data_IF_883919292974
#
_entry.id   IF_883919292974
#
_cell.length_a   1.000
_cell.length_b   1.000
_cell.length_c   1.000
_cell.angle_alpha   90.00
_cell.angle_beta   90.00
_cell.angle_gamma   90.00
#
_symmetry.space_group_name_H-M   'P 1'
#
loop_
_entity.id
_entity.type
_entity.pdbx_description
1 polymer ?
#
# COMPACT_ATOMS: atom_id res chain seq x y z
N UNK A 1 -31.48 9.55 -6.99
CA UNK A 1 -29.67 9.74 -7.80
C UNK A 1 -29.09 9.58 -6.58
N UNK A 2 -28.02 9.00 -6.84
CA UNK A 2 -26.95 9.30 -5.78
C UNK A 2 -26.25 10.74 -6.24
N UNK A 3 -25.67 11.50 -6.07
CA UNK A 3 -24.65 12.82 -5.86
C UNK A 3 -23.34 12.35 -6.55
N UNK A 4 -23.02 13.40 -6.97
CA UNK A 4 -21.57 12.89 -7.72
C UNK A 4 -20.49 12.94 -6.14
N UNK A 5 -19.97 11.53 -6.04
CA UNK A 5 -19.06 11.56 -5.20
C UNK A 5 -18.37 12.25 -5.37
N UNK A 6 -17.46 13.19 -3.65
CA UNK A 6 -16.21 14.13 -3.92
C UNK A 6 -15.18 12.92 -3.11
N UNK A 7 -14.07 12.91 -3.77
CA UNK A 7 -12.88 12.12 -3.65
C UNK A 7 -11.53 12.81 -2.81
N UNK A 8 -10.94 12.88 -1.88
CA UNK A 8 -9.91 13.29 -1.30
C UNK A 8 -8.87 12.29 -2.27
N UNK A 9 -7.75 12.81 -2.84
CA UNK A 9 -6.54 11.93 -3.04
C UNK A 9 -5.66 12.27 -2.35
N UNK A 10 -4.90 11.75 -1.51
CA UNK A 10 -3.74 11.68 -0.27
C UNK A 10 -2.99 11.18 -0.98
N UNK A 11 -1.77 11.99 -1.76
CA UNK A 11 -0.48 11.69 -2.71
C UNK A 11 -0.76 11.61 -4.07
N UNK A 12 -1.58 13.17 -4.24
CA UNK A 12 -2.05 12.81 -5.72
C UNK A 12 -1.57 12.84 -7.51
N UNK A 13 -0.08 13.24 -7.02
CA UNK A 13 0.86 13.18 -7.74
C UNK A 13 1.83 11.48 -7.76
N UNK A 14 1.56 10.64 -7.17
CA UNK A 14 1.96 9.62 -7.03
C UNK A 14 1.51 8.45 -7.90
N UNK A 15 2.22 7.05 -8.74
CA UNK A 15 1.27 6.34 -9.38
C UNK A 15 -0.53 6.53 -9.37
N UNK A 16 -0.46 5.66 -7.87
CA UNK A 16 -1.88 5.72 -7.66
C UNK A 16 -2.81 6.87 -7.67
N UNK A 17 -2.27 7.87 -6.87
CA UNK A 17 -3.12 9.22 -7.29
C UNK A 17 -3.15 9.21 -8.76
N UNK A 18 -2.39 9.24 -9.37
CA UNK A 18 -2.30 9.51 -10.92
C UNK A 18 -3.38 8.73 -11.48
N UNK A 19 -3.36 7.19 -11.29
CA UNK A 19 -4.43 5.97 -11.75
C UNK A 19 -5.60 6.98 -11.19
N UNK A 20 -5.68 7.06 -9.48
CA UNK A 20 -7.07 7.87 -9.34
C UNK A 20 -7.64 8.64 -10.32
N UNK A 21 -6.82 9.64 -10.66
CA UNK A 21 -7.42 10.84 -11.32
C UNK A 21 -8.34 10.80 -12.42
N UNK A 22 -7.35 9.82 -13.02
CA UNK A 22 -7.55 9.04 -14.60
C UNK A 22 -8.77 8.26 -14.53
N UNK A 23 -9.47 7.15 -13.01
CA UNK A 23 -10.53 7.16 -13.29
C UNK A 23 -12.02 8.24 -13.43
N UNK A 24 -11.44 9.43 -12.32
CA UNK A 24 -12.45 10.38 -11.58
C UNK A 24 -12.64 10.97 -13.16
N UNK A 25 -11.68 11.19 -14.15
CA UNK A 25 -12.13 11.89 -15.12
C UNK A 25 -12.93 10.97 -16.54
N UNK A 26 -12.76 9.63 -16.18
CA UNK A 26 -13.68 8.65 -17.06
C UNK A 26 -15.06 8.92 -16.68
N UNK A 27 -15.23 9.31 -15.46
CA UNK A 27 -16.67 9.32 -14.82
C UNK A 27 -17.46 10.44 -14.46
N UNK A 28 -17.05 11.84 -14.91
CA UNK A 28 -17.17 13.08 -14.27
C UNK A 28 -19.03 13.03 -14.03
N UNK A 29 -19.61 12.84 -13.98
CA UNK A 29 -21.03 12.34 -13.67
C UNK A 29 -21.16 11.24 -12.33
N UNK A 30 -20.30 10.75 -11.87
CA UNK A 30 -20.08 10.08 -10.84
C UNK A 30 -18.87 10.25 -9.57
N UNK A 31 -17.84 11.11 -9.93
CA UNK A 31 -16.53 11.61 -9.09
C UNK A 31 -16.00 12.70 -8.98
N UNK A 32 -15.90 13.23 -8.39
CA UNK A 32 -15.29 14.72 -8.52
C UNK A 32 -13.69 14.93 -7.23
N UNK A 33 -13.23 15.19 -8.14
CA UNK A 33 -11.72 15.62 -7.19
C UNK A 33 -12.61 16.32 -6.13
N UNK A 34 -12.16 16.18 -4.25
CA UNK A 34 -12.59 17.66 -3.78
C UNK A 34 -11.21 17.94 -3.28
N UNK A 35 -10.23 17.40 -2.86
CA UNK A 35 -9.07 17.51 -2.44
C UNK A 35 -7.58 16.78 -3.07
N UNK A 36 -6.67 17.41 -3.66
CA UNK A 36 -5.44 16.83 -4.36
C UNK A 36 -4.07 16.88 -3.43
N UNK A 37 -3.14 16.48 -3.17
CA UNK A 37 -2.10 16.59 -1.83
C UNK A 37 -1.05 15.70 -2.73
N UNK A 38 0.09 17.11 -2.69
CA UNK A 38 1.39 16.86 -3.22
C UNK A 38 2.51 17.11 -1.93
N UNK A 39 3.56 16.19 -2.27
CA UNK A 39 4.63 16.55 -1.28
C UNK A 39 6.27 17.20 -1.98
N UNK A 40 6.52 16.67 -3.14
CA UNK A 40 7.34 17.13 -3.78
C UNK A 40 7.33 17.82 -5.21
N UNK A 41 6.57 17.21 -5.96
CA UNK A 41 6.15 17.69 -7.42
C UNK A 41 5.15 18.62 -7.61
N UNK A 42 5.42 20.09 -7.36
CA UNK A 42 5.03 21.25 -7.34
C UNK A 42 4.20 21.11 -8.60
N UNK A 43 4.77 21.43 -9.41
CA UNK A 43 4.57 21.98 -11.03
C UNK A 43 3.25 20.65 -11.14
N UNK A 44 3.79 19.50 -11.09
CA UNK A 44 2.18 18.09 -12.01
C UNK A 44 1.39 18.32 -10.42
N UNK A 45 1.51 19.02 -9.38
CA UNK A 45 0.08 19.31 -8.14
C UNK A 45 -0.54 20.66 -9.12
N UNK A 46 0.13 21.66 -9.45
CA UNK A 46 -0.46 22.54 -9.94
C UNK A 46 -1.27 22.10 -11.13
N UNK A 47 -0.79 21.39 -12.34
CA UNK A 47 -1.08 20.88 -13.39
C UNK A 47 -2.80 20.25 -13.12
N UNK A 48 -2.51 19.00 -11.75
CA UNK A 48 -3.55 18.27 -11.96
C UNK A 48 -4.78 19.27 -10.65
N UNK A 49 -4.69 20.21 -10.57
CA UNK A 49 -5.18 21.36 -9.67
C UNK A 49 -6.02 22.00 -10.79
N UNK A 50 -5.60 22.02 -12.26
CA UNK A 50 -5.97 22.87 -13.07
C UNK A 50 -7.08 22.26 -13.65
N UNK A 51 -6.78 21.31 -14.26
CA UNK A 51 -7.49 20.23 -14.89
C UNK A 51 -8.66 19.40 -13.66
N UNK A 52 -8.45 19.26 -12.35
CA UNK A 52 -9.80 18.41 -12.08
C UNK A 52 -10.14 19.55 -11.27
N UNK A 53 -9.81 20.57 -10.76
CA UNK A 53 -10.20 22.03 -10.37
C UNK A 53 -11.05 21.54 -8.87
N UNK A 54 -10.02 21.02 -7.69
CA UNK A 54 -10.44 20.61 -6.33
C UNK A 54 -10.74 21.87 -5.88
N UNK A 55 -11.19 21.70 -4.58
CA UNK A 55 -11.58 23.13 -3.43
C UNK A 55 -10.96 23.11 -2.61
N UNK A 56 -9.71 21.92 -2.13
CA UNK A 56 -8.39 22.20 -1.73
C UNK A 56 -7.14 21.54 -2.52
N UNK A 57 -5.92 21.45 -1.84
CA UNK A 57 -4.53 21.44 -2.34
C UNK A 57 -4.40 21.44 -1.13
N UNK A 58 -3.18 20.23 -0.85
CA UNK A 58 -2.61 20.33 0.44
C UNK A 58 -1.46 20.24 0.12
N UNK A 59 0.10 21.12 1.00
CA UNK A 59 1.34 20.95 0.35
C UNK A 59 2.10 21.56 1.58
N UNK A 60 3.67 20.41 1.73
CA UNK A 60 4.20 20.44 3.17
C UNK A 60 4.64 21.68 3.52
N UNK A 61 4.97 22.89 3.30
CA UNK A 61 5.55 23.77 3.98
C UNK A 61 4.40 25.23 3.09
N UNK A 62 4.42 26.30 4.02
CA UNK A 62 4.20 27.56 3.78
C UNK A 62 4.27 28.05 2.45
N UNK A 63 5.80 27.93 2.77
CA UNK A 63 6.72 28.64 1.17
C UNK A 63 5.68 28.24 -0.47
N UNK A 64 6.27 27.03 0.00
CA UNK A 64 5.33 26.17 -1.13
C UNK A 64 3.64 26.22 -1.26
N UNK A 65 2.86 26.88 -0.13
CA UNK A 65 1.40 26.95 -0.37
C UNK A 65 1.71 28.55 -0.67
N UNK A 66 2.13 29.29 -0.34
CA UNK A 66 2.56 30.48 -1.06
C UNK A 66 2.52 30.89 -2.98
N UNK A 67 3.85 29.89 -2.92
CA UNK A 67 3.86 29.91 -4.50
C UNK A 67 2.48 28.84 -5.39
N UNK A 68 2.09 27.77 -4.57
CA UNK A 68 1.18 27.18 -5.33
C UNK A 68 -0.15 28.08 -5.29
N UNK A 69 -0.44 28.80 -4.74
CA UNK A 69 -1.58 29.71 -4.57
C UNK A 69 -1.48 30.82 -5.34
N UNK A 70 -0.14 31.49 -5.45
CA UNK A 70 -0.41 32.85 -6.63
C UNK A 70 -0.40 32.25 -8.21
N UNK A 71 0.14 31.02 -8.61
CA UNK A 71 0.10 30.30 -9.40
C UNK A 71 -1.46 30.06 -9.91
N UNK A 72 -2.11 29.43 -9.14
CA UNK A 72 -3.55 28.80 -8.97
C UNK A 72 -4.32 30.30 -9.40
N UNK A 73 -4.23 31.06 -8.54
CA UNK A 73 -4.97 32.32 -8.91
C UNK A 73 -4.50 33.05 -10.02
N UNK A 74 -3.43 33.29 -10.76
CA UNK A 74 -2.83 33.75 -12.03
C UNK A 74 -3.49 32.84 -13.30
N UNK A 75 -3.92 31.95 -12.68
CA UNK A 75 -4.72 30.65 -13.63
C UNK A 75 -6.37 30.87 -13.68
N UNK A 76 -6.79 31.89 -13.01
CA UNK A 76 -8.15 31.77 -12.37
C UNK A 76 -8.92 30.57 -11.79
N UNK A 77 -7.98 29.65 -10.92
CA UNK A 77 -8.49 28.64 -10.35
C UNK A 77 -9.37 29.34 -9.06
N UNK A 78 -10.07 28.78 -8.21
CA UNK A 78 -10.40 28.68 -6.95
C UNK A 78 -10.47 27.56 -5.94
N UNK A 79 -9.32 27.31 -6.10
CA UNK A 79 -8.55 26.03 -5.55
C UNK A 79 -8.01 26.62 -4.11
N UNK A 80 -8.38 26.60 -2.72
CA UNK A 80 -7.57 27.03 -1.68
C UNK A 80 -6.39 26.09 -1.26
N UNK A 81 -5.28 26.77 -1.44
CA UNK A 81 -3.94 25.39 -0.89
C UNK A 81 -4.14 25.46 1.07
N UNK A 82 -3.82 24.20 1.47
CA UNK A 82 -3.63 24.18 2.76
C UNK A 82 -1.77 23.67 3.77
N UNK A 83 -1.73 23.20 4.37
CA UNK A 83 -0.36 23.34 4.62
C UNK A 83 -0.15 22.11 5.82
N UNK A 84 1.18 21.40 5.72
CA UNK A 84 1.32 19.82 6.62
C UNK A 84 -0.02 18.97 6.70
N UNK A 85 0.55 18.23 7.51
CA UNK A 85 -0.30 17.22 8.47
C UNK A 85 -1.57 17.70 8.73
N UNK A 86 -1.73 18.71 9.67
CA UNK A 86 -3.05 19.37 9.73
C UNK A 86 -3.83 19.51 8.77
N UNK A 87 -3.61 20.00 7.56
CA UNK A 87 -4.06 20.31 6.06
C UNK A 87 -4.86 19.06 5.47
N UNK A 88 -3.90 17.98 5.63
CA UNK A 88 -3.86 16.38 5.40
C UNK A 88 -5.14 16.46 6.48
N UNK A 89 -5.24 15.98 7.37
CA UNK A 89 -6.35 15.61 7.90
C UNK A 89 -7.67 16.12 7.98
N UNK A 90 -7.46 17.92 7.70
CA UNK A 90 -8.83 18.32 7.59
C UNK A 90 -9.25 18.18 6.57
N UNK A 91 -8.78 17.85 4.75
CA UNK A 91 -9.05 17.59 3.91
C UNK A 91 -10.07 15.95 3.55
N UNK A 92 -9.02 14.92 4.60
CA UNK A 92 -9.31 13.82 4.68
C UNK A 92 -10.69 13.50 5.33
N UNK A 93 -11.02 14.59 6.78
CA UNK A 93 -12.18 14.30 7.36
C UNK A 93 -13.38 15.44 6.68
N UNK A 94 -12.89 15.67 6.17
CA UNK A 94 -14.68 16.69 5.77
C UNK A 94 -15.57 16.07 6.06
N UNK A 95 -16.21 17.39 6.09
CA UNK A 95 -17.76 16.43 6.19
C UNK A 95 -18.39 16.03 4.43
N UNK A 96 -17.79 17.37 3.52
CA UNK A 96 -17.88 16.94 2.00
C UNK A 96 -17.57 15.71 1.56
N UNK A 97 -16.58 15.18 1.94
CA UNK A 97 -15.84 14.06 1.80
C UNK A 97 -16.98 13.01 1.56
N UNK A 98 -16.90 12.19 0.81
CA UNK A 98 -17.17 10.58 0.21
C UNK A 98 -16.53 9.64 0.69
N UNK A 99 -15.14 9.74 -0.12
CA UNK A 99 -14.45 8.66 -0.15
C UNK A 99 -12.93 9.72 -0.03
N UNK A 100 -12.08 8.68 0.80
CA UNK A 100 -10.41 8.94 0.77
C UNK A 100 -9.82 8.03 -0.27
N UNK A 101 -8.57 8.26 -1.29
CA UNK A 101 -7.71 7.81 -1.57
C UNK A 101 -6.43 7.68 -0.66
N UNK A 102 -6.34 6.65 -0.11
CA UNK A 102 -5.12 6.74 0.92
C UNK A 102 -3.63 6.19 0.49
N UNK A 103 -3.25 6.94 -0.19
CA UNK A 103 -2.11 6.86 -1.16
C UNK A 103 -0.83 7.56 -0.83
N UNK A 104 -0.43 8.01 0.38
CA UNK A 104 1.12 8.56 0.94
C UNK A 104 1.46 7.45 1.34
N UNK A 105 2.43 7.47 0.93
CA UNK A 105 3.60 6.15 0.81
C UNK A 105 4.53 5.91 2.53
N UNK A 106 4.48 5.10 3.14
CA UNK A 106 4.99 5.08 4.79
C UNK A 106 4.09 5.58 5.75
N UNK A 107 5.05 6.03 7.09
CA UNK A 107 4.51 6.26 8.16
C UNK A 107 3.66 7.44 8.03
N UNK A 108 3.99 8.51 6.89
CA UNK A 108 3.51 9.82 6.81
C UNK A 108 1.77 9.60 6.68
N UNK A 109 1.38 8.84 5.65
CA UNK A 109 0.41 8.55 5.56
C UNK A 109 -0.81 8.18 6.69
N UNK A 110 -0.19 7.48 7.92
CA UNK A 110 -1.04 7.23 9.00
C UNK A 110 -1.99 8.44 9.62
N UNK A 111 -1.49 9.05 9.99
CA UNK A 111 -2.55 10.20 10.56
C UNK A 111 -3.79 10.68 9.68
N UNK A 112 -3.42 11.02 8.81
CA UNK A 112 -4.76 11.27 8.04
C UNK A 112 -5.13 10.31 7.37
N UNK A 113 -4.96 9.24 7.31
CA UNK A 113 -5.99 7.76 6.96
C UNK A 113 -6.78 7.81 8.02
N UNK A 114 -6.26 7.90 9.20
CA UNK A 114 -7.05 8.02 10.41
C UNK A 114 -8.09 8.80 10.41
N UNK A 115 -7.14 9.94 10.21
CA UNK A 115 -8.32 11.19 10.10
C UNK A 115 -9.69 11.43 9.13
N UNK A 116 -9.85 9.88 8.30
CA UNK A 116 -10.94 9.77 7.46
C UNK A 116 -11.30 8.28 7.79
N UNK A 117 -10.91 7.54 8.78
CA UNK A 117 -11.44 6.03 9.83
C UNK A 117 -12.41 7.00 10.62
N UNK A 118 -11.70 7.95 11.30
CA UNK A 118 -12.65 8.35 12.82
C UNK A 118 -13.74 9.26 12.02
N UNK A 119 -13.76 9.75 10.71
CA UNK A 119 -14.74 10.47 10.31
C UNK A 119 -15.60 9.84 9.45
N UNK A 120 -15.77 8.52 9.78
CA UNK A 120 -16.65 7.23 9.28
C UNK A 120 -16.76 7.25 7.71
N UNK A 121 -15.56 7.85 6.96
CA UNK A 121 -15.58 7.76 5.38
C UNK A 121 -15.27 6.62 4.82
N UNK A 122 -15.77 6.43 3.79
CA UNK A 122 -14.85 5.10 2.47
C UNK A 122 -13.52 5.47 2.43
N UNK A 123 -12.76 4.84 2.69
CA UNK A 123 -10.83 5.13 2.59
C UNK A 123 -10.77 3.78 1.46
N UNK A 124 -10.28 3.99 0.53
CA UNK A 124 -9.49 3.33 -0.90
C UNK A 124 -8.26 3.06 0.16
N UNK A 125 -7.55 2.26 0.63
CA UNK A 125 -6.47 1.92 1.21
C UNK A 125 -5.34 1.58 0.39
N UNK A 126 -4.63 2.41 -0.54
CA UNK A 126 -3.17 2.14 -0.78
C UNK A 126 -2.02 1.64 -0.32
N UNK A 127 -2.12 2.94 1.28
CA UNK A 127 -0.78 3.00 2.16
C UNK A 127 -0.96 1.48 2.81
N UNK A 128 -0.05 0.58 2.91
CA UNK A 128 -0.28 -0.86 3.43
C UNK A 128 0.48 -0.30 4.69
N UNK A 129 1.62 0.52 4.67
CA UNK A 129 2.28 0.65 6.03
C UNK A 129 1.68 1.08 6.81
N UNK A 130 0.02 1.82 6.96
CA UNK A 130 -0.45 2.23 7.76
C UNK A 130 -1.61 1.14 8.12
N UNK A 131 -1.83 0.18 7.83
CA UNK A 131 -2.02 -1.46 8.71
C UNK A 131 -1.01 -2.11 9.67
N UNK A 132 0.12 -2.23 8.57
CA UNK A 132 1.25 -2.76 8.93
C UNK A 132 1.93 -2.36 10.21
N UNK A 133 1.58 -0.98 10.23
CA UNK A 133 2.11 -0.58 11.72
C UNK A 133 1.17 -0.64 12.97
N UNK A 134 -0.16 -0.48 12.84
CA UNK A 134 -0.92 -0.02 13.76
C UNK A 134 -2.33 -0.58 13.31
N UNK A 135 -2.13 -2.05 12.89
CA UNK A 135 -3.53 -2.74 12.39
C UNK A 135 -4.46 -2.67 13.23
N UNK A 136 -4.23 -3.26 14.73
CA UNK A 136 -4.77 -3.13 15.87
C UNK A 136 -5.54 -2.01 16.24
N UNK A 137 -5.33 -1.24 16.29
CA UNK A 137 -5.47 0.26 16.61
C UNK A 137 -6.66 0.77 15.49
N UNK A 138 -5.89 0.65 14.08
CA UNK A 138 -6.84 0.88 13.06
C UNK A 138 -7.99 0.61 12.59
N UNK A 139 -7.53 -1.08 13.06
CA UNK A 139 -9.06 -1.69 12.47
C UNK A 139 -9.92 -1.11 13.78
N UNK A 140 -9.92 -1.15 15.14
CA UNK A 140 -10.54 -1.11 16.47
C UNK A 140 -11.11 0.79 15.47
N UNK A 141 -10.34 0.90 15.38
CA UNK A 141 -11.05 2.94 14.76
C UNK A 141 -12.73 2.51 13.48
N UNK A 142 -12.22 1.78 12.85
CA UNK A 142 -12.73 1.45 11.52
C UNK A 142 -14.20 0.66 12.64
N UNK A 143 -14.15 -0.32 13.79
CA UNK A 143 -15.60 -0.57 13.75
C UNK A 143 -16.17 0.40 14.81
N UNK A 144 -15.36 1.22 15.36
CA UNK A 144 -15.88 2.25 16.23
C UNK A 144 -16.63 3.23 15.11
N UNK A 145 -15.82 3.93 14.34
CA UNK A 145 -16.18 4.48 13.45
C UNK A 145 -17.28 4.54 12.20
N UNK A 146 -17.41 3.38 11.88
CA UNK A 146 -18.66 2.55 11.26
C UNK A 146 -18.19 3.16 10.03
N UNK A 147 -16.12 3.26 9.17
CA UNK A 147 -15.81 3.65 8.35
C UNK A 147 -15.77 2.32 7.29
N UNK A 148 -15.70 2.31 6.19
CA UNK A 148 -15.52 1.51 5.25
C UNK A 148 -13.99 1.37 4.50
N UNK A 149 -13.57 0.05 4.53
CA UNK A 149 -12.11 0.26 4.34
C UNK A 149 -12.32 -1.08 3.06
N UNK A 150 -11.82 -0.06 2.06
CA UNK A 150 -11.80 -0.95 0.45
C UNK A 150 -9.66 -1.12 0.24
N UNK A 151 -9.22 -2.02 -0.04
CA UNK A 151 -7.74 -2.20 -0.58
C UNK A 151 -7.66 -1.82 -1.44
N UNK A 152 -6.72 -0.40 -2.02
CA UNK A 152 -6.45 -1.03 -3.56
C UNK A 152 -5.34 -1.71 -3.65
N UNK A 153 -4.61 -1.90 -3.33
CA UNK A 153 -3.37 -3.34 -3.62
C UNK A 153 -4.00 -4.42 -4.29
N UNK A 154 -2.92 -4.35 -5.09
CA UNK A 154 -3.89 -5.45 -6.37
C UNK A 154 -4.38 -6.74 -5.40
N UNK A 155 -3.43 -7.25 -4.83
CA UNK A 155 -3.78 -8.50 -4.97
C UNK A 155 -4.66 -8.79 -3.30
N UNK A 156 -4.82 -7.91 -2.23
CA UNK A 156 -5.96 -7.48 -1.83
C UNK A 156 -7.38 -7.56 -2.35
N UNK A 157 -7.14 -6.46 -3.08
CA UNK A 157 -8.35 -6.32 -3.79
C UNK A 157 -9.04 -7.29 -4.54
N UNK A 158 -8.04 -8.38 -5.36
CA UNK A 158 -8.51 -10.11 -5.93
C UNK A 158 -8.95 -10.64 -5.34
N UNK A 159 -8.20 -10.79 -3.00
CA UNK A 159 -9.07 -11.28 -2.19
C UNK A 159 -10.34 -10.78 -2.25
N UNK A 160 -10.59 -9.64 -1.59
CA UNK A 160 -11.51 -8.72 -1.44
C UNK A 160 -12.17 -9.38 -2.74
N UNK A 161 -12.73 -9.27 -4.18
CA UNK A 161 -13.10 -9.86 -5.05
C UNK A 161 -13.48 -11.12 -4.72
N UNK A 162 -13.06 -11.88 -4.12
CA UNK A 162 -13.28 -13.27 -3.81
C UNK A 162 -13.80 -14.56 -2.73
N UNK A 163 -13.34 -12.95 -1.83
CA UNK A 163 -14.29 -13.63 -0.25
C UNK A 163 -15.74 -13.39 -0.84
N UNK A 164 -16.59 -14.05 0.14
CA UNK A 164 -18.34 -14.19 0.40
C UNK A 164 -18.51 -12.74 0.86
N UNK A 165 -19.77 -12.30 0.31
CA UNK A 165 -19.47 -10.72 1.09
C UNK A 165 -20.37 -10.86 2.20
N UNK A 166 -20.18 -11.77 3.49
CA UNK A 166 -20.24 -11.97 4.80
C UNK A 166 -19.40 -12.69 5.19
N UNK A 167 -18.03 -12.40 4.85
CA UNK A 167 -16.96 -12.40 5.30
C UNK A 167 -16.16 -12.29 6.63
N UNK A 168 -16.93 -11.08 7.05
CA UNK A 168 -16.69 -10.41 8.92
C UNK A 168 -16.95 -11.37 9.46
N UNK A 169 -17.95 -12.32 9.44
CA UNK A 169 -18.18 -13.72 10.33
C UNK A 169 -17.53 -14.12 10.58
N UNK A 170 -15.70 -14.29 10.20
CA UNK A 170 -14.80 -14.87 10.19
C UNK A 170 -14.41 -16.07 8.87
N UNK A 171 -13.09 -15.83 8.61
CA UNK A 171 -13.00 -16.63 7.30
C UNK A 171 -13.16 -18.43 7.41
N UNK A 172 -13.39 -18.74 8.55
CA UNK A 172 -13.67 -20.21 8.61
C UNK A 172 -15.31 -20.40 8.67
N UNK A 173 -16.38 -19.87 9.31
CA UNK A 173 -17.48 -19.69 9.33
C UNK A 173 -18.37 -19.10 8.39
N UNK A 174 -17.31 -19.02 7.34
CA UNK A 174 -18.14 -18.69 5.48
C UNK A 174 -17.45 -19.76 4.85
N UNK A 175 -16.56 -20.36 5.06
CA UNK A 175 -16.28 -22.21 4.34
C UNK A 175 -14.78 -21.15 4.14
N UNK A 176 -14.04 -20.43 4.00
CA UNK A 176 -12.35 -20.08 3.49
C UNK A 176 -11.80 -20.86 4.33
N UNK A 177 -11.30 -21.56 3.68
CA UNK A 177 -9.63 -22.50 4.19
C UNK A 177 -8.45 -21.90 4.65
N UNK A 178 -8.30 -20.81 3.52
CA UNK A 178 -6.91 -20.14 3.41
C UNK A 178 -7.30 -19.21 2.21
N UNK A 179 -6.05 -18.33 2.25
CA UNK A 179 -6.19 -17.07 1.52
C UNK A 179 -4.69 -17.49 0.44
N UNK A 180 -4.66 -17.19 -0.64
CA UNK A 180 -3.57 -17.95 -1.25
C UNK A 180 -3.09 -16.63 -2.23
N UNK A 181 -2.01 -15.80 -1.42
CA UNK A 181 -1.29 -14.17 -1.93
C UNK A 181 -0.28 -14.85 -3.25
N UNK A 182 -0.75 -14.22 -3.98
CA UNK A 182 0.11 -14.44 -5.24
C UNK A 182 1.53 -13.72 -5.46
N UNK A 183 2.36 -13.90 -5.57
CA UNK A 183 3.87 -13.26 -5.89
C UNK A 183 4.05 -12.77 -7.10
N UNK A 184 4.87 -12.25 -7.67
CA UNK A 184 5.53 -12.46 -9.33
C UNK A 184 7.25 -13.05 -8.88
N UNK A 185 7.29 -12.84 -7.48
CA UNK A 185 9.08 -13.57 -7.60
C UNK A 185 9.92 -12.21 -7.53
N UNK A 186 9.84 -11.16 -8.16
CA UNK A 186 10.61 -9.98 -8.48
C UNK A 186 11.40 -10.67 -9.75
N UNK A 187 12.63 -9.45 -9.62
CA UNK A 187 13.74 -9.57 -10.55
C UNK A 187 14.73 -10.79 -10.36
N UNK A 188 14.71 -11.33 -8.82
CA UNK A 188 15.79 -12.30 -8.85
C UNK A 188 15.49 -13.54 -8.27
N UNK A 189 13.81 -13.97 -8.83
CA UNK A 189 13.60 -15.19 -8.85
C UNK A 189 14.02 -16.48 -9.08
N UNK A 190 15.09 -16.29 -10.23
CA UNK A 190 15.86 -17.26 -10.69
C UNK A 190 17.70 -17.12 -10.57
N UNK A 191 17.81 -15.77 -10.09
CA UNK A 191 19.34 -15.67 -9.84
C UNK A 191 20.17 -16.55 -8.95
N UNK A 192 21.24 -16.95 -9.06
CA UNK A 192 21.92 -17.90 -7.93
C UNK A 192 22.11 -17.01 -7.09
N UNK A 193 22.46 -18.07 -5.64
CA UNK A 193 22.35 -17.32 -4.55
C UNK A 193 23.44 -16.81 -4.40
N UNK A 194 24.76 -17.41 -4.69
CA UNK A 194 25.79 -16.62 -4.80
C UNK A 194 25.91 -15.20 -5.90
N UNK A 195 24.89 -15.02 -6.46
CA UNK A 195 25.47 -13.57 -7.35
C UNK A 195 24.50 -12.76 -6.67
N UNK A 196 23.72 -13.20 -5.64
CA UNK A 196 22.88 -11.96 -4.96
C UNK A 196 23.83 -10.94 -4.57
N UNK A 197 24.83 -11.13 -4.02
CA UNK A 197 25.86 -10.67 -2.90
C UNK A 197 26.28 -8.93 -4.59
N UNK A 198 26.17 -9.04 -5.65
CA UNK A 198 26.85 -8.71 -6.77
C UNK A 198 25.66 -7.67 -7.28
N UNK A 199 23.91 -7.57 -6.67
CA UNK A 199 23.17 -7.22 -7.52
C UNK A 199 22.93 -5.62 -7.46
N UNK A 200 22.74 -4.66 -8.10
CA UNK A 200 22.44 -3.36 -7.97
C UNK A 200 21.42 -3.17 -7.53
N UNK A 201 21.13 -1.95 -7.38
CA UNK A 201 19.53 -0.99 -7.38
C UNK A 201 19.36 -1.08 -8.35
N UNK A 202 19.68 -1.04 -9.64
CA UNK A 202 19.27 -1.14 -10.73
C UNK A 202 18.43 -1.99 -11.24
N UNK A 203 19.28 -3.14 -10.93
CA UNK A 203 18.99 -4.67 -11.15
C UNK A 203 17.37 -4.63 -10.30
N UNK A 204 17.71 -3.93 -8.83
CA UNK A 204 16.37 -4.51 -8.24
C UNK A 204 15.38 -3.87 -8.68
N UNK A 205 15.40 -2.77 -9.15
CA UNK A 205 13.99 -1.35 -9.88
C UNK A 205 13.26 -2.33 -11.00
N UNK A 206 14.46 -3.46 -11.64
CA UNK A 206 13.85 -4.09 -12.75
C UNK A 206 12.98 -5.08 -12.56
N UNK A 207 11.64 -4.32 -12.37
CA UNK A 207 10.39 -5.29 -12.13
C UNK A 207 9.96 -5.81 -13.50
N UNK A 208 9.43 -7.25 -13.67
CA UNK A 208 9.21 -7.65 -14.74
C UNK A 208 7.88 -7.03 -15.80
N UNK A 209 7.14 -7.05 -14.77
CA UNK A 209 5.66 -6.69 -14.86
C UNK A 209 5.18 -5.69 -14.88
N UNK A 210 5.67 -4.71 -13.51
CA UNK A 210 4.61 -3.95 -13.30
C UNK A 210 5.69 -2.48 -13.16
N UNK A 211 5.64 -1.18 -13.15
CA UNK A 211 6.55 -0.06 -13.31
C UNK A 211 6.13 0.33 -12.04
N UNK A 212 7.24 0.49 -11.16
CA UNK A 212 6.99 0.86 -9.48
C UNK A 212 7.60 1.98 -9.39
N UNK A 213 7.53 2.84 -8.15
CA UNK A 213 8.32 3.64 -7.29
C UNK A 213 9.72 2.50 -6.64
N UNK A 214 10.69 3.34 -6.61
CA UNK A 214 12.64 2.79 -6.40
C UNK A 214 11.85 1.62 -5.20
N UNK A 215 11.65 2.38 -4.09
CA UNK A 215 11.47 1.26 -2.95
C UNK A 215 10.76 0.52 -3.10
N UNK A 216 9.53 0.20 -3.53
CA UNK A 216 8.30 -1.01 -3.45
C UNK A 216 9.24 -1.68 -4.65
N UNK A 217 9.94 -1.46 -5.24
CA UNK A 217 10.90 -2.25 -6.37
C UNK A 217 11.84 -3.54 -5.71
N UNK A 218 12.21 -2.72 -4.92
CA UNK A 218 13.42 -2.99 -3.89
C UNK A 218 12.77 -4.47 -3.03
N UNK A 219 11.58 -4.18 -2.31
CA UNK A 219 10.45 -4.43 -1.49
C UNK A 219 10.15 -5.75 -2.37
N UNK A 220 9.55 -5.59 -3.75
CA UNK A 220 9.30 -6.97 -4.68
C UNK A 220 10.46 -7.66 -4.87
N UNK A 221 11.70 -7.06 -5.24
CA UNK A 221 12.76 -8.17 -5.25
C UNK A 221 13.38 -8.59 -4.13
N UNK A 222 13.20 -8.78 -2.80
CA UNK A 222 13.28 -9.39 -1.78
C UNK A 222 12.31 -9.93 -1.09
N UNK A 223 11.32 -9.65 -2.29
CA UNK A 223 10.05 -10.45 -1.07
C UNK A 223 9.57 -9.61 0.24
N UNK A 224 9.95 -8.67 0.35
CA UNK A 224 9.33 -8.01 1.42
C UNK A 224 8.10 -7.46 1.11
N UNK A 225 7.73 -6.73 0.12
CA UNK A 225 6.12 -6.43 -0.55
C UNK A 225 5.71 -7.63 -0.04
N UNK A 226 5.53 -8.32 -0.43
CA UNK A 226 4.81 -9.93 -0.01
C UNK A 226 4.58 -9.85 1.61
N UNK A 227 5.64 -9.87 2.13
CA UNK A 227 5.61 -9.57 3.41
C UNK A 227 4.95 -8.89 4.50
N UNK A 228 5.19 -7.54 3.99
CA UNK A 228 3.98 -6.65 4.24
C UNK A 228 2.92 -6.84 3.91
N UNK A 229 2.22 -7.17 2.75
CA UNK A 229 1.02 -7.56 2.15
C UNK A 229 0.40 -9.23 3.09
N UNK A 230 1.20 -9.74 3.45
CA UNK A 230 1.23 -10.91 4.27
C UNK A 230 0.26 -9.73 5.89
N UNK A 231 0.91 -9.69 6.00
CA UNK A 231 0.38 -8.93 7.69
C UNK A 231 -0.67 -7.91 7.26
N UNK A 232 -0.95 -6.95 5.96
CA UNK A 232 -2.17 -6.06 5.75
C UNK A 232 -3.17 -7.36 5.51
N UNK A 233 -2.79 -8.61 5.38
CA UNK A 233 -4.28 -9.43 4.64
C UNK A 233 -4.66 -9.74 6.34
N UNK A 234 -3.82 -10.09 7.24
CA UNK A 234 -4.37 -10.70 8.56
C UNK A 234 -4.87 -9.46 9.10
N UNK A 235 -4.97 -8.19 8.83
CA UNK A 235 -5.91 -7.14 9.24
C UNK A 235 -7.12 -6.98 8.78
N UNK A 236 -7.09 -6.65 6.97
CA UNK A 236 -8.03 -6.33 5.88
C UNK A 236 -9.07 -7.96 5.87
N UNK A 237 -8.60 -8.97 6.42
CA UNK A 237 -9.28 -10.20 6.32
C UNK A 237 -9.93 -11.27 7.57
N UNK A 238 -9.21 -10.51 8.93
CA UNK A 238 -9.23 -11.25 9.98
C UNK A 238 -8.81 -12.32 10.31
N UNK A 239 -7.59 -12.70 9.12
CA UNK A 239 -7.03 -14.05 8.93
C UNK A 239 -5.95 -13.91 9.58
N UNK A 240 -5.49 -15.44 10.37
CA UNK A 240 -4.12 -15.78 10.84
C UNK A 240 -3.10 -15.79 10.07
N UNK A 241 -2.15 -15.54 10.29
CA UNK A 241 -0.58 -16.04 9.39
C UNK A 241 -0.40 -16.69 8.66
N UNK A 242 -1.04 -17.94 9.51
CA UNK A 242 -1.45 -19.48 8.99
C UNK A 242 -2.06 -19.74 8.43
N UNK A 243 -3.24 -18.98 8.39
CA UNK A 243 -4.55 -19.16 7.03
C UNK A 243 -4.01 -18.29 5.62
N UNK A 244 -2.42 -18.01 5.56
CA UNK A 244 -2.15 -17.01 4.46
C UNK A 244 -1.06 -17.61 3.74
N UNK A 245 -1.18 -18.17 2.56
CA UNK A 245 -0.29 -18.59 1.70
C UNK A 245 0.28 -18.28 0.99
N UNK A 246 1.46 -17.59 0.65
CA UNK A 246 2.45 -17.09 -0.48
C UNK A 246 2.36 -18.13 -1.86
N UNK A 247 2.00 -17.78 -2.79
CA UNK A 247 2.34 -18.39 -4.12
C UNK A 247 3.07 -17.57 -5.06
N UNK A 248 4.31 -18.09 -5.71
CA UNK A 248 5.34 -17.38 -6.63
C UNK A 248 3.92 -17.35 -8.04
N UNK A 249 3.41 -16.52 -8.41
CA UNK A 249 2.95 -16.55 -10.27
C UNK A 249 3.51 -15.72 -11.48
N UNK A 250 4.52 -15.79 -11.88
CA UNK A 250 5.71 -15.28 -12.88
C UNK A 250 5.41 -14.33 -13.69
N UNK A 251 3.61 -15.12 -14.02
CA UNK A 251 2.88 -13.97 -15.51
C UNK A 251 2.37 -12.62 -14.43
N UNK A 252 1.78 -12.19 -13.47
CA UNK A 252 1.17 -12.10 -12.72
C UNK A 252 -0.16 -11.56 -13.24
N UNK A 253 -0.75 -12.25 -13.77
CA UNK A 253 -1.91 -12.15 -14.30
C UNK A 253 -2.93 -12.16 -13.46
N UNK A 254 -2.60 -13.85 -12.53
CA UNK A 254 -3.59 -14.30 -11.28
C UNK A 254 -2.99 -12.98 -9.77
N UNK A 255 -3.96 -12.12 -9.70
CA UNK A 255 -3.52 -11.19 -8.56
C UNK A 255 -3.58 -11.49 -7.02
N UNK A 256 -4.28 -12.77 -6.97
CA UNK A 256 -5.18 -13.76 -5.63
C UNK A 256 -6.28 -14.62 -5.99
N UNK A 257 -5.99 -15.81 -4.72
CA UNK A 257 -7.14 -16.36 -5.07
C UNK A 257 -7.81 -16.51 -3.37
N UNK A 258 -8.77 -17.31 -3.33
CA UNK A 258 -9.18 -17.86 -2.25
C UNK A 258 -9.29 -19.46 -1.95
N UNK A 259 -9.40 -20.06 -1.49
CA UNK A 259 -9.58 -21.89 -1.42
C UNK A 259 -10.41 -21.77 0.25
N UNK A 260 -11.61 -22.76 -0.70
CA UNK A 260 -12.81 -23.02 0.12
C UNK A 260 -12.91 -24.17 0.84
N UNK A 261 -13.47 -24.55 1.85
CA UNK A 261 -13.11 -25.83 2.57
C UNK A 261 -14.44 -27.07 1.67
N UNK A 262 -15.12 -26.15 0.42
CA UNK A 262 -15.35 -27.30 -0.54
C UNK A 262 -14.62 -27.85 -1.28
N UNK A 263 -13.02 -27.54 -1.77
CA UNK A 263 -12.48 -27.62 -2.81
C UNK A 263 -12.61 -26.70 -3.72
N UNK A 264 -13.28 -25.73 -3.44
CA UNK A 264 -13.41 -24.64 -4.62
C UNK A 264 -11.93 -23.62 -4.36
N UNK A 265 -11.61 -23.03 -5.75
CA UNK A 265 -10.65 -21.90 -5.88
C UNK A 265 -11.06 -20.74 -6.58
N UNK A 266 -11.41 -19.65 -5.89
CA UNK A 266 -11.58 -18.47 -6.73
C UNK A 266 -10.56 -17.01 -6.73
N UNK A 267 -10.47 -17.16 -8.16
CA UNK A 267 -9.34 -16.23 -8.45
C UNK A 267 -9.48 -15.11 -9.19
N UNK A 268 -9.10 -14.05 -8.63
CA UNK A 268 -9.16 -13.03 -9.70
C UNK A 268 -7.91 -12.58 -10.65
N UNK A 269 -8.55 -12.68 -11.89
CA UNK A 269 -7.48 -12.60 -13.05
C UNK A 269 -7.92 -10.44 -13.57
N UNK A 270 -6.64 -10.03 -13.99
CA UNK A 270 -7.05 -8.90 -15.28
C UNK A 270 -5.45 -8.81 -15.56
N UNK A 271 -5.31 -7.93 -16.55
CA UNK A 271 -3.74 -7.21 -16.67
C UNK A 271 -3.14 -6.30 -15.39
N UNK A 272 -2.09 -6.29 -15.13
CA UNK A 272 -0.88 -5.64 -14.53
C UNK A 272 -1.36 -3.99 -14.67
N UNK A 273 -2.82 -3.43 -13.85
CA UNK A 273 -2.76 -1.99 -14.05
C UNK A 273 -3.72 -1.94 -12.72
N UNK A 274 -3.35 -0.33 -11.91
CA UNK A 274 -3.77 -0.22 -10.79
C UNK A 274 -5.06 0.45 -10.97
N UNK A 275 -5.40 1.02 -12.33
CA UNK A 275 -6.93 1.42 -12.23
C UNK A 275 -7.88 0.21 -12.44
N UNK A 276 -7.83 -1.23 -12.56
CA UNK A 276 -8.27 -2.25 -12.17
C UNK A 276 -9.44 -1.95 -10.63
N UNK A 277 -8.20 -2.78 -9.88
CA UNK A 277 -8.41 -2.08 -8.15
C UNK A 277 -9.02 -0.96 -7.62
N UNK A 278 -8.80 0.27 -8.30
CA UNK A 278 -8.43 1.34 -8.37
C UNK A 278 -10.44 1.94 -8.24
N UNK A 279 -10.94 1.32 -10.03
CA UNK A 279 -12.09 1.15 -9.97
C UNK A 279 -13.42 0.81 -9.57
N UNK A 280 -12.64 -1.01 -8.84
CA UNK A 280 -13.37 -1.38 -8.35
C UNK A 280 -14.06 -1.02 -7.04
N UNK A 281 -12.99 -1.01 -6.59
CA UNK A 281 -13.11 0.05 -5.15
C UNK A 281 -13.78 1.32 -4.90
N UNK A 282 -13.33 1.88 -5.87
CA UNK A 282 -14.74 3.19 -6.16
C UNK A 282 -15.58 2.86 -5.96
N UNK A 283 -16.24 2.24 -6.88
CA UNK A 283 -17.71 1.94 -7.75
C UNK A 283 -18.53 0.83 -6.77
N UNK A 284 -17.39 0.34 -5.86
CA UNK A 284 -18.26 -0.86 -4.78
C UNK A 284 -19.36 -0.19 -3.99
N UNK A 285 -20.38 -1.12 -4.02
CA UNK A 285 -20.59 -2.68 -4.81
C UNK A 285 -20.90 -2.63 -6.05
N UNK A 286 -20.95 -1.97 -6.90
CA UNK A 286 -20.99 -1.39 -8.59
C UNK A 286 -19.98 -2.01 -9.11
N UNK A 287 -19.41 -1.78 -10.68
CA UNK A 287 -18.76 -2.04 -11.41
C UNK A 287 -18.54 -1.06 -12.16
N UNK A 288 -17.67 -0.34 -12.51
CA UNK A 288 -17.47 0.54 -13.71
C UNK A 288 -16.56 0.47 -14.28
N UNK A 289 -16.27 1.19 -15.62
CA UNK A 289 -14.83 1.21 -16.90
C UNK A 289 -14.04 1.66 -15.85
N UNK A 290 -12.75 0.75 -16.10
CA UNK A 290 -11.66 1.24 -15.96
C UNK A 290 -10.66 2.03 -16.74
N UNK A 291 -10.95 1.83 -18.13
CA UNK A 291 -10.00 2.07 -19.18
C UNK A 291 -9.02 0.89 -19.61
N UNK A 292 -8.94 -0.01 -19.03
CA UNK A 292 -7.97 -1.28 -18.88
C UNK A 292 -8.39 -1.87 -19.70
N UNK A 293 -7.51 -2.27 -21.02
CA UNK A 293 -7.90 -3.35 -21.64
C UNK A 293 -8.46 -4.73 -21.12
N UNK A 294 -9.32 -5.18 -21.85
CA UNK A 294 -9.84 -6.66 -21.75
C UNK A 294 -8.22 -7.81 -21.90
N UNK A 295 -8.67 -8.56 -20.57
CA UNK A 295 -7.68 -9.69 -20.25
C UNK A 295 -7.56 -10.88 -21.69
N UNK A 296 -7.04 -10.97 -22.67
CA UNK A 296 -6.62 -12.15 -23.15
C UNK A 296 -5.89 -13.51 -22.91
N UNK A 297 -6.73 -14.32 -22.61
CA UNK A 297 -6.34 -15.69 -21.84
C UNK A 297 -5.85 -16.25 -22.80
N UNK A 298 -6.17 -16.13 -24.56
CA UNK A 298 -5.55 -17.04 -25.50
C UNK A 298 -3.94 -16.57 -25.33
N UNK A 299 -3.72 -15.13 -25.62
CA UNK A 299 -2.40 -14.76 -25.90
C UNK A 299 -1.48 -15.33 -24.13
N UNK A 300 -2.00 -15.54 -23.29
CA UNK A 300 -1.46 -16.03 -21.94
C UNK A 300 -1.09 -17.38 -21.70
N UNK A 301 -2.19 -18.05 -22.46
CA UNK A 301 -1.77 -19.60 -22.48
C UNK A 301 -1.74 -20.46 -21.61
N UNK A 302 -1.03 -19.95 -20.77
CA UNK A 302 -0.39 -20.73 -19.23
C UNK A 302 -0.18 -19.69 -18.23
N UNK A 303 -0.51 -20.67 -16.84
CA UNK A 303 -0.04 -20.12 -15.73
C UNK A 303 0.71 -21.02 -15.13
N UNK A 304 1.26 -20.43 -14.56
CA UNK A 304 2.40 -21.04 -13.49
C UNK A 304 2.59 -20.82 -12.35
N UNK A 305 3.00 -21.61 -11.49
CA UNK A 305 2.82 -21.81 -10.01
C UNK A 305 3.91 -22.68 -9.40
N UNK A 306 4.44 -21.62 -8.78
CA UNK A 306 5.51 -22.07 -7.47
C UNK A 306 5.77 -21.83 -6.11
N UNK A 307 6.53 -22.80 -4.85
CA UNK A 307 6.37 -22.01 -3.83
C UNK A 307 7.88 -21.35 -3.53
N UNK A 308 7.35 -20.27 -2.81
CA UNK A 308 8.42 -19.02 -2.65
C UNK A 308 9.72 -20.03 -1.77
N UNK A 309 10.38 -19.42 -1.78
CA UNK A 309 12.09 -20.09 -1.33
C UNK A 309 12.41 -19.19 -0.63
N UNK A 310 12.38 -19.38 0.88
CA UNK A 310 12.36 -18.44 2.32
C UNK A 310 14.10 -18.51 1.96
N UNK A 311 14.75 -19.16 1.75
CA UNK A 311 16.08 -18.98 2.08
C UNK A 311 17.01 -17.93 1.15
N UNK A 312 16.40 -17.73 -0.19
CA UNK A 312 16.63 -17.04 -1.25
C UNK A 312 16.10 -15.53 -0.63
N UNK A 313 14.76 -15.62 -0.17
CA UNK A 313 14.04 -14.21 0.39
C UNK A 313 13.85 -14.41 1.89
N UNK A 314 14.88 -14.11 2.96
CA UNK A 314 14.56 -14.14 4.20
C UNK A 314 13.72 -13.03 4.26
N UNK A 315 13.40 -11.99 3.74
CA UNK A 315 12.40 -10.83 4.33
C UNK A 315 11.16 -11.63 4.49
N UNK A 316 10.54 -12.09 3.80
CA UNK A 316 9.24 -12.91 3.55
C UNK A 316 8.86 -14.01 4.97
N UNK A 317 10.09 -14.41 5.42
CA UNK A 317 9.96 -15.31 6.33
C UNK A 317 9.85 -14.42 7.94
N UNK A 318 10.76 -13.08 8.03
CA UNK A 318 11.01 -12.46 9.07
C UNK A 318 9.82 -11.45 9.19
N UNK A 319 8.99 -11.24 7.82
CA UNK A 319 6.98 -11.02 7.98
C UNK A 319 6.31 -11.44 8.56
N UNK A 320 6.61 -12.74 8.51
CA UNK A 320 5.15 -13.77 8.77
C UNK A 320 5.89 -13.92 10.44
N UNK A 321 6.90 -13.68 10.75
CA UNK A 321 7.25 -13.91 12.08
C UNK A 321 6.78 -12.41 12.98
N UNK A 322 7.13 -11.39 12.63
CA UNK A 322 6.73 -10.38 12.69
C UNK A 322 4.86 -10.39 12.39
N UNK A 323 4.64 -11.03 11.76
CA UNK A 323 2.76 -11.46 12.17
C UNK A 323 2.39 -12.16 13.17
N UNK A 324 3.15 -13.24 13.16
CA UNK A 324 3.15 -13.89 14.50
C UNK A 324 3.24 -13.63 15.86
N UNK A 325 4.42 -12.59 16.00
CA UNK A 325 4.36 -12.08 17.16
C UNK A 325 3.77 -10.84 17.47
N UNK A 326 3.36 -10.46 16.36
CA UNK A 326 2.39 -8.83 16.39
C UNK A 326 2.74 -8.04 17.15
N UNK A 327 1.79 -7.03 17.67
CA UNK A 327 1.85 -6.13 18.77
C UNK A 327 2.99 -5.07 18.45
N UNK A 328 4.27 -4.70 18.47
CA UNK A 328 4.98 -3.73 17.68
C UNK A 328 6.08 -4.31 16.38
N UNK A 329 6.27 -5.63 16.42
CA UNK A 329 7.09 -6.66 14.95
C UNK A 329 6.95 -5.75 14.16
N UNK A 330 5.27 -5.75 13.55
CA UNK A 330 5.26 -5.36 12.07
C UNK A 330 5.82 -3.77 12.18
N UNK A 331 5.78 -3.18 13.15
CA UNK A 331 5.84 -1.80 12.87
C UNK A 331 7.34 -1.60 12.91
N UNK A 332 7.90 -2.44 13.55
CA UNK A 332 9.70 -2.18 13.93
C UNK A 332 10.03 -3.07 12.31
N UNK A 333 9.69 -4.12 11.59
CA UNK A 333 9.90 -4.75 10.90
C UNK A 333 10.17 -3.30 9.65
N UNK A 334 8.64 -2.65 9.41
CA UNK A 334 8.43 -1.74 8.61
C UNK A 334 9.56 -0.88 8.77
N UNK A 335 9.81 -0.33 9.41
CA UNK A 335 10.98 1.14 9.53
C UNK A 335 12.32 0.56 9.20
N UNK A 336 12.74 -0.76 9.87
CA UNK A 336 14.06 -1.34 9.73
C UNK A 336 14.12 -1.62 8.30
N UNK A 337 13.10 -2.00 7.36
CA UNK A 337 13.48 -1.99 5.81
C UNK A 337 13.23 -0.67 5.31
N UNK A 338 12.36 0.25 5.91
CA UNK A 338 12.67 1.14 4.79
C UNK A 338 14.25 2.21 5.10
N UNK A 339 14.65 1.76 6.00
CA UNK A 339 16.17 2.25 6.46
C UNK A 339 17.15 1.07 5.60
N UNK A 340 16.90 0.10 5.46
CA UNK A 340 17.71 -0.68 4.78
C UNK A 340 17.66 -0.58 3.25
N UNK A 341 16.37 -0.58 2.71
CA UNK A 341 16.20 -0.24 1.66
C UNK A 341 16.60 1.15 0.74
N UNK A 342 16.67 2.30 1.85
CA UNK A 342 17.06 3.40 1.73
C UNK A 342 18.30 3.06 1.48
N UNK A 343 19.09 2.70 2.44
CA UNK A 343 20.95 2.94 2.19
C UNK A 343 21.20 1.66 1.21
N UNK A 344 20.15 0.59 0.60
CA UNK A 344 20.86 -0.17 -0.57
C UNK A 344 21.04 0.31 -1.47
N UNK A 345 19.37 1.49 -1.88
CA UNK A 345 19.27 2.31 -3.33
C UNK A 345 20.67 3.02 -3.10
N UNK A 346 21.44 3.57 -2.15
CA UNK A 346 21.99 4.58 -1.97
C UNK A 346 23.29 3.80 -2.10
N UNK A 347 24.10 2.85 -2.16
CA UNK A 347 24.84 2.18 -2.00
C UNK A 347 25.58 1.88 -1.05
N UNK A 348 25.02 1.88 0.06
CA UNK A 348 25.90 2.25 1.64
C UNK A 348 25.92 0.58 2.15
N UNK A 349 24.68 0.14 1.73
CA UNK A 349 24.81 -1.76 1.70
C UNK A 349 24.10 -2.47 0.58
N UNK A 350 24.71 -3.98 0.88
CA UNK A 350 24.56 -4.54 -0.23
C UNK A 350 23.38 -5.09 -0.10
N UNK A 351 22.93 -5.93 -1.36
CA UNK A 351 21.60 -6.74 -1.21
C UNK A 351 21.18 -7.32 0.17
N UNK A 352 22.49 -8.39 0.39
CA UNK A 352 21.84 -9.57 1.11
C UNK A 352 21.88 -8.98 2.70
N UNK A 353 22.23 -7.77 2.48
CA UNK A 353 22.37 -7.09 4.16
C UNK A 353 21.02 -6.15 4.52
N UNK A 354 20.59 -6.44 3.68
CA UNK A 354 18.75 -5.99 3.47
C UNK A 354 18.61 -7.12 4.46
N UNK A 355 17.93 -7.99 4.94
CA UNK A 355 17.20 -8.98 5.78
C UNK A 355 18.46 -9.04 7.13
N UNK A 356 19.48 -8.89 6.82
CA UNK A 356 20.34 -8.65 7.82
C UNK A 356 20.21 -7.83 9.02
N UNK A 357 19.87 -6.75 8.63
CA UNK A 357 19.62 -5.33 9.43
C UNK A 357 18.18 -5.65 9.99
N UNK A 358 17.50 -5.90 9.46
CA UNK A 358 15.97 -6.26 9.59
C UNK A 358 15.88 -7.47 10.95
N UNK A 359 16.48 -8.37 10.89
CA UNK A 359 16.69 -9.67 11.60
C UNK A 359 17.32 -9.17 12.92
N UNK A 360 18.43 -8.55 12.67
CA UNK A 360 19.65 -8.04 13.97
C UNK A 360 18.60 -6.74 14.81
N UNK A 361 17.80 -5.53 14.26
CA UNK A 361 16.71 -4.77 14.92
C UNK A 361 15.77 -5.62 15.79
N UNK A 362 15.04 -6.78 14.68
CA UNK A 362 13.91 -7.34 15.38
C UNK A 362 14.45 -8.04 16.19
N UNK A 363 15.82 -8.50 16.51
CA UNK A 363 16.22 -9.80 17.23
C UNK A 363 16.83 -8.55 18.80
N UNK A 364 17.15 -7.17 18.80
CA UNK A 364 17.40 -6.36 20.08
C UNK A 364 16.53 -6.10 20.65
N UNK A 365 15.33 -5.29 20.24
CA UNK A 365 14.28 -5.03 20.67
C UNK A 365 13.05 -5.88 20.68
N UNK A 366 12.75 -5.33 22.46
CA UNK A 366 11.42 -6.52 22.87
C UNK A 366 10.61 -5.66 21.95
N UNK A 367 9.46 -6.84 21.61
CA UNK A 367 8.20 -6.37 21.53
C UNK A 367 7.34 -6.20 22.43
N UNK A 368 6.85 -4.71 22.29
CA UNK A 368 5.64 -4.48 23.40
C UNK A 368 4.36 -3.94 22.67
N UNK A 369 3.16 -4.03 23.66
CA UNK A 369 2.17 -3.55 23.19
C UNK A 369 2.38 -1.89 22.58
N UNK A 370 0.92 -1.87 21.70
CA UNK A 370 0.51 -0.80 20.94
C UNK A 370 -0.93 -0.34 20.84
N UNK A 371 -0.72 0.11 22.63
CA UNK A 371 -2.37 0.95 22.67
C UNK A 371 -2.24 2.15 22.40
N UNK A 372 -1.57 2.94 21.90
CA UNK A 372 -1.68 4.60 21.16
C UNK A 372 -1.08 4.40 19.86
N UNK A 373 -1.39 5.67 19.17
CA UNK A 373 -0.68 6.13 18.12
C UNK A 373 0.94 6.78 18.32
N UNK A 374 0.97 6.94 19.66
CA UNK A 374 2.52 7.43 20.20
C UNK A 374 3.35 6.29 20.50
N UNK A 375 2.89 5.09 20.62
CA UNK A 375 3.90 4.43 20.79
C UNK A 375 3.88 3.32 19.66
N UNK A 376 2.86 3.72 18.79
CA UNK A 376 3.18 3.11 17.51
C UNK A 376 4.69 3.69 16.73
N UNK A 377 4.26 5.00 17.03
CA UNK A 377 5.46 6.07 16.82
C UNK A 377 6.50 5.97 17.46
N UNK A 378 6.47 5.91 18.59
CA UNK A 378 7.84 4.96 19.81
C UNK A 378 8.60 3.98 19.07
N UNK A 379 7.48 3.13 18.79
CA UNK A 379 8.10 1.93 18.23
C UNK A 379 8.92 1.96 16.68
N UNK A 380 8.55 2.60 15.75
CA UNK A 380 8.96 2.98 14.33
C UNK A 380 10.15 3.60 14.57
N UNK A 381 10.05 5.22 15.32
CA UNK A 381 11.52 5.65 15.72
C UNK A 381 12.82 5.12 16.13
N UNK A 382 11.97 3.85 17.35
CA UNK A 382 13.05 3.40 17.89
C UNK A 382 14.08 2.18 17.14
N UNK A 383 13.16 1.85 16.41
CA UNK A 383 13.82 1.06 15.34
C UNK A 383 14.34 1.43 14.03
N UNK A 384 13.71 2.81 13.28
CA UNK A 384 15.00 3.98 13.15
C UNK A 384 16.23 3.79 13.46
N UNK A 385 16.44 4.26 14.75
CA UNK A 385 17.09 4.54 15.27
C UNK A 385 18.05 3.23 15.40
N UNK A 386 17.87 2.10 15.74
CA UNK A 386 18.55 0.65 15.95
C UNK A 386 19.27 0.72 14.39
N UNK A 387 18.81 0.72 13.71
CA UNK A 387 18.55 0.53 12.25
C UNK A 387 19.40 1.46 11.90
N UNK A 388 19.65 3.00 12.02
CA UNK A 388 21.13 3.49 11.40
C UNK A 388 22.05 3.39 12.37
N UNK A 389 22.12 2.95 13.95
CA UNK A 389 23.22 2.63 14.32
C UNK A 389 24.13 0.94 13.49
N UNK A 390 22.94 0.03 13.12
CA UNK A 390 23.72 -0.92 12.52
C UNK A 390 24.50 -0.64 10.90
N UNK A 391 23.79 0.85 10.28
CA UNK A 391 24.14 1.28 9.07
C UNK A 391 25.75 1.61 9.67
N UNK A 392 25.75 2.54 10.64
CA UNK A 392 26.96 3.31 11.30
C UNK A 392 28.23 2.23 11.55
N UNK A 393 27.60 0.66 11.25
CA UNK A 393 29.13 -0.51 12.01
C UNK A 393 29.28 -1.39 11.01
N UNK A 394 28.21 -1.21 9.88
CA UNK A 394 28.06 -2.61 9.00
C UNK A 394 28.28 -1.70 7.79
N UNK A 395 27.81 -0.71 7.10
CA UNK A 395 28.11 -0.28 6.15
C UNK A 395 29.59 0.38 5.55
N UNK A 396 29.31 0.44 4.16
CA UNK A 396 30.42 0.78 3.59
C UNK A 396 30.40 2.36 3.30
#
# INVERSE_FOLDING_TARGET
MSGVQRITVLGATGSIGLSTLDVIARHPDRYAAFALTGFSRMDELLALCLVHRPVFAVVPTQERASDLQQALLLAGSRTEVLVGEEGLCQVAAAPEVDAVMAAIVGAAGLRPTLAAVHAGKKVLLANKEALVMSGALFMQAVRDSGAVVLPIDSEHNAIFQCMPGDFERGLSNVGVRRILLTASGGPFRQTPLEQLEQVTPEQACAHPNWSMGRKISVDSASMMNKGLELIEACWLFDARPSQIEVVVHPQSVIHSLVDYVDGSVLAQLGNPDMRTPIAHAMAWPQRVDSGVAPLDLFAIARLDFEAPDEQRFPCLRLARQAAEAGDSAPAMLNAANEIAVAAFLERRIRYPQIPRMIEDVLNQEPVVALDTLDTVFAADARARDLAQQWLNQHGN
#
